data_IF_006776086744
#
_entry.id   IF_006776086744
#
_cell.length_a   1.000
_cell.length_b   1.000
_cell.length_c   1.000
_cell.angle_alpha   90.00
_cell.angle_beta   90.00
_cell.angle_gamma   90.00
#
_symmetry.space_group_name_H-M   'P 1'
#
loop_
_entity.id
_entity.type
_entity.pdbx_description
1 polymer ?
#
# COMPACT_ATOMS: atom_id res chain seq x y z
N UNK A 1 42.43 9.89 -41.12
CA UNK A 1 42.47 9.91 -39.49
C UNK A 1 41.74 9.04 -39.00
N UNK A 2 42.28 7.93 -38.00
CA UNK A 2 41.61 6.91 -37.45
C UNK A 2 40.64 7.22 -36.78
N UNK A 3 39.32 6.80 -37.01
CA UNK A 3 37.90 7.02 -36.47
C UNK A 3 38.45 6.28 -34.91
N UNK A 4 38.52 6.99 -33.77
CA UNK A 4 38.35 6.35 -32.49
C UNK A 4 37.39 5.40 -31.77
N UNK A 5 37.31 4.50 -31.22
CA UNK A 5 35.99 3.41 -30.98
C UNK A 5 35.59 4.59 -30.23
N UNK A 6 34.02 4.38 -30.31
CA UNK A 6 33.20 4.67 -28.72
C UNK A 6 32.95 3.84 -28.09
N UNK A 7 34.09 4.57 -26.97
CA UNK A 7 33.88 3.26 -25.56
C UNK A 7 33.46 4.89 -24.52
N UNK A 8 31.77 4.40 -24.59
CA UNK A 8 31.48 5.42 -23.35
C UNK A 8 31.70 4.25 -22.32
N UNK A 9 32.43 4.73 -21.84
CA UNK A 9 32.98 4.40 -19.69
C UNK A 9 31.82 4.82 -18.98
N UNK A 10 30.68 4.07 -18.90
CA UNK A 10 29.58 3.99 -18.24
C UNK A 10 29.74 4.07 -16.74
N UNK A 11 29.94 5.49 -16.28
CA UNK A 11 30.10 5.93 -15.13
C UNK A 11 29.17 5.14 -14.21
N UNK A 12 29.61 4.30 -12.95
CA UNK A 12 28.87 3.28 -11.94
C UNK A 12 27.53 4.04 -11.93
N UNK A 13 26.28 4.17 -11.61
CA UNK A 13 25.58 4.50 -11.49
C UNK A 13 25.23 5.29 -9.84
N UNK A 14 25.18 6.35 -9.26
CA UNK A 14 25.90 6.76 -7.57
C UNK A 14 24.58 6.59 -6.96
N UNK A 15 22.93 5.84 -7.20
CA UNK A 15 22.64 5.23 -6.36
C UNK A 15 22.64 3.58 -5.45
N UNK A 16 22.99 3.93 -4.45
CA UNK A 16 22.95 2.82 -3.70
C UNK A 16 21.63 2.18 -3.33
N UNK A 17 21.00 0.60 -3.40
CA UNK A 17 19.73 0.57 -3.28
C UNK A 17 19.60 -0.75 -2.24
N UNK A 18 20.68 -1.02 -2.34
CA UNK A 18 21.19 -2.39 -0.96
C UNK A 18 22.61 -2.38 -0.54
N UNK A 19 22.86 -3.23 0.45
CA UNK A 19 24.02 -3.04 1.14
C UNK A 19 25.05 -3.46 -0.14
N UNK A 20 24.65 -4.59 -1.54
CA UNK A 20 25.48 -5.03 -2.05
C UNK A 20 26.07 -4.23 -3.27
N UNK A 21 25.17 -3.31 -3.64
CA UNK A 21 25.58 -1.84 -4.41
C UNK A 21 26.57 -1.10 -3.38
N UNK A 22 26.19 -0.86 -2.20
CA UNK A 22 27.01 0.25 -1.56
C UNK A 22 28.46 -0.81 -0.95
N UNK A 23 28.53 -1.93 -1.43
CA UNK A 23 29.63 -2.60 -0.85
C UNK A 23 30.72 -2.61 -2.29
N UNK A 24 30.09 -2.53 -3.30
CA UNK A 24 30.59 -2.38 -4.47
C UNK A 24 31.29 -0.95 -4.80
N UNK A 25 30.58 0.24 -4.53
CA UNK A 25 30.68 1.89 -4.55
C UNK A 25 32.33 1.62 -4.11
N UNK A 26 32.08 1.30 -2.45
CA UNK A 26 33.14 1.21 -1.49
C UNK A 26 34.22 0.36 -1.84
N UNK A 27 34.18 -0.86 -2.29
CA UNK A 27 35.07 -1.25 -3.09
C UNK A 27 36.41 -0.63 -4.32
N UNK A 28 34.82 -0.54 -5.35
CA UNK A 28 35.38 0.43 -6.62
C UNK A 28 36.35 1.72 -5.89
N UNK A 29 36.02 2.19 -5.08
CA UNK A 29 36.34 3.77 -4.21
C UNK A 29 37.72 3.34 -3.94
N UNK A 30 37.80 2.06 -3.05
CA UNK A 30 39.33 1.40 -2.66
C UNK A 30 40.18 1.21 -3.71
N UNK A 31 39.47 0.68 -4.50
CA UNK A 31 40.46 0.05 -6.30
C UNK A 31 40.87 0.89 -6.91
N UNK A 32 40.04 2.48 -6.82
CA UNK A 32 40.83 3.61 -7.86
C UNK A 32 41.49 4.41 -6.99
N UNK A 33 41.48 4.09 -5.57
CA UNK A 33 42.61 4.75 -5.08
C UNK A 33 44.05 4.16 -4.45
N UNK A 34 43.77 2.63 -5.40
CA UNK A 34 45.45 1.89 -5.36
C UNK A 34 45.53 1.20 -4.21
N UNK A 35 44.89 1.04 -3.13
CA UNK A 35 45.21 0.56 -1.72
C UNK A 35 44.71 -0.70 -1.60
N UNK A 36 45.18 -1.40 -0.89
CA UNK A 36 44.67 -2.75 -0.33
C UNK A 36 43.76 -2.93 0.78
N UNK A 37 42.94 -3.56 0.98
CA UNK A 37 41.94 -3.98 1.76
C UNK A 37 43.02 -3.74 3.11
N UNK A 38 44.36 -4.00 3.41
CA UNK A 38 44.76 -3.95 5.16
C UNK A 38 45.12 -2.34 5.33
N UNK A 39 45.62 -1.56 3.96
CA UNK A 39 46.02 -0.24 3.66
C UNK A 39 44.70 1.07 4.21
N UNK A 40 44.36 0.21 3.53
CA UNK A 40 42.74 1.17 3.61
C UNK A 40 41.72 1.34 4.91
N UNK A 41 42.06 0.31 5.29
CA UNK A 41 41.57 0.26 6.88
C UNK A 41 41.70 0.74 7.32
N UNK A 42 44.07 0.21 7.73
CA UNK A 42 44.73 1.18 8.21
C UNK A 42 44.61 2.71 8.32
N UNK A 43 44.37 3.33 7.01
CA UNK A 43 43.90 4.75 6.44
C UNK A 43 42.80 5.51 7.04
N UNK A 44 42.19 4.84 7.51
CA UNK A 44 40.37 4.82 7.40
C UNK A 44 40.39 4.69 9.52
N UNK A 45 41.24 3.91 9.93
CA UNK A 45 41.37 3.56 11.16
C UNK A 45 40.08 2.64 11.62
N UNK A 46 39.97 1.76 10.93
CA UNK A 46 38.77 0.77 11.02
C UNK A 46 39.58 -0.30 10.69
N UNK A 47 38.90 -2.09 11.23
CA UNK A 47 39.70 -3.48 11.47
C UNK A 47 39.65 -3.39 9.85
N UNK A 48 40.24 -4.79 9.22
CA UNK A 48 40.35 -5.08 8.11
C UNK A 48 38.73 -6.04 7.68
N UNK A 49 38.30 -6.63 8.62
CA UNK A 49 37.32 -7.57 8.95
C UNK A 49 36.00 -6.05 8.50
N UNK A 50 35.81 -5.22 9.20
CA UNK A 50 34.47 -3.94 8.95
C UNK A 50 34.30 -3.82 7.91
N UNK A 51 35.98 -3.63 6.82
CA UNK A 51 36.00 -2.85 5.65
C UNK A 51 35.59 -4.11 4.58
N UNK A 52 36.48 -5.64 4.87
CA UNK A 52 35.89 -6.55 4.21
C UNK A 52 34.15 -6.84 4.13
N UNK A 53 33.43 -7.02 5.45
CA UNK A 53 31.94 -7.44 5.34
C UNK A 53 31.13 -5.85 4.68
N UNK A 54 31.55 -4.66 4.87
CA UNK A 54 31.46 -3.35 3.64
C UNK A 54 31.09 -3.39 2.14
N UNK A 55 32.36 -4.14 1.99
CA UNK A 55 32.60 -4.34 0.53
C UNK A 55 32.07 -5.62 0.22
N UNK A 56 31.86 -6.94 0.99
CA UNK A 56 31.11 -7.90 0.63
C UNK A 56 29.60 -8.02 0.63
N UNK A 57 29.09 -6.59 1.27
CA UNK A 57 27.23 -6.04 1.66
C UNK A 57 26.76 -6.46 2.59
N UNK A 58 27.73 -7.03 3.52
CA UNK A 58 27.15 -7.21 4.67
C UNK A 58 27.29 -5.72 5.71
N UNK A 59 26.20 -6.33 6.65
CA UNK A 59 25.64 -5.11 7.87
C UNK A 59 27.03 -4.99 8.59
N UNK A 60 27.33 -3.35 9.33
CA UNK A 60 28.20 -3.28 9.94
C UNK A 60 27.57 -2.13 10.71
N UNK A 61 28.31 -1.96 11.98
CA UNK A 61 27.73 -0.57 12.95
C UNK A 61 27.75 0.72 11.97
N UNK A 62 26.59 1.46 12.32
CA UNK A 62 26.48 2.79 11.52
C UNK A 62 27.34 3.44 11.25
N UNK A 63 28.05 3.38 12.25
CA UNK A 63 29.36 4.54 13.04
C UNK A 63 30.78 4.19 11.82
N UNK A 64 30.95 2.91 11.95
CA UNK A 64 32.08 2.38 11.25
C UNK A 64 31.32 2.83 9.62
N UNK A 65 30.27 3.01 9.26
CA UNK A 65 29.48 2.81 7.44
C UNK A 65 30.14 4.08 7.36
N UNK A 66 29.46 4.73 8.16
CA UNK A 66 29.70 6.32 7.82
C UNK A 66 31.13 6.97 7.77
N UNK A 67 31.91 6.61 8.89
CA UNK A 67 33.15 6.16 8.92
C UNK A 67 34.42 6.13 7.51
N UNK A 68 34.00 5.05 6.95
CA UNK A 68 34.41 4.87 5.69
C UNK A 68 34.13 5.58 4.34
N UNK A 69 32.55 5.73 4.74
CA UNK A 69 32.21 6.71 3.61
C UNK A 69 32.73 8.17 3.15
N UNK A 70 32.95 8.48 4.83
CA UNK A 70 33.49 9.81 4.94
C UNK A 70 35.30 9.72 4.50
N UNK A 71 36.00 8.73 4.47
CA UNK A 71 37.18 9.02 4.81
C UNK A 71 37.24 8.58 2.97
N UNK A 72 36.93 7.79 2.32
CA UNK A 72 36.65 7.91 1.23
C UNK A 72 36.09 8.60 0.49
N UNK A 73 35.49 9.89 0.89
CA UNK A 73 35.28 10.89 -0.08
C UNK A 73 33.65 10.95 -0.65
N UNK A 74 33.37 9.69 0.01
CA UNK A 74 31.76 9.36 -0.58
C UNK A 74 30.94 10.90 0.18
N UNK A 75 29.97 10.90 -0.50
CA UNK A 75 28.83 11.60 0.10
C UNK A 75 27.53 11.02 -0.09
N UNK A 76 26.84 10.85 1.59
CA UNK A 76 25.60 10.56 1.83
C UNK A 76 24.75 11.50 1.33
N UNK A 77 23.57 11.27 0.65
CA UNK A 77 22.54 12.19 0.45
C UNK A 77 21.29 11.84 0.57
N UNK A 78 20.38 12.71 1.82
CA UNK A 78 18.65 12.10 1.85
C UNK A 78 17.56 12.79 1.17
N UNK A 79 17.09 12.48 0.47
CA UNK A 79 16.40 13.61 -0.21
C UNK A 79 14.58 12.69 -0.59
N UNK A 80 13.95 13.33 -1.18
CA UNK A 80 12.84 12.67 -1.53
C UNK A 80 13.20 11.71 -3.25
N UNK A 81 12.19 10.78 -3.31
CA UNK A 81 12.42 10.33 -4.56
C UNK A 81 12.50 11.16 -5.85
N UNK A 82 11.32 12.11 -6.01
CA UNK A 82 11.30 13.11 -6.80
C UNK A 82 12.17 13.48 -7.47
N UNK A 83 13.66 14.23 -6.41
CA UNK A 83 14.07 14.96 -5.84
C UNK A 83 15.62 13.86 -6.28
N UNK A 84 15.81 12.85 -6.07
CA UNK A 84 16.77 11.91 -6.38
C UNK A 84 16.44 11.81 -8.31
N UNK A 85 15.26 11.71 -8.67
CA UNK A 85 14.99 11.62 -9.64
C UNK A 85 15.92 12.34 -10.58
N UNK A 86 15.62 13.86 -10.25
CA UNK A 86 15.81 15.25 -10.63
C UNK A 86 17.53 14.75 -10.66
N UNK A 87 18.29 14.88 -9.40
CA UNK A 87 19.75 14.75 -9.30
C UNK A 87 20.02 13.60 -9.62
N UNK A 88 19.71 12.44 -10.02
CA UNK A 88 20.25 11.06 -10.98
C UNK A 88 20.21 11.80 -12.05
N UNK A 89 19.50 12.47 -13.19
CA UNK A 89 19.17 13.07 -14.55
C UNK A 89 19.78 13.74 -14.83
N UNK A 90 20.36 14.96 -13.81
CA UNK A 90 21.42 16.19 -13.89
C UNK A 90 22.94 15.00 -13.61
N UNK A 91 23.13 14.01 -13.31
CA UNK A 91 24.45 13.57 -13.13
C UNK A 91 24.51 12.32 -14.26
N UNK A 92 23.37 12.23 -15.20
CA UNK A 92 23.64 11.55 -16.65
C UNK A 92 22.90 10.29 -15.86
N UNK A 93 22.21 9.81 -15.06
CA UNK A 93 21.20 8.30 -14.49
C UNK A 93 19.89 8.54 -14.75
N UNK A 94 19.44 7.53 -14.88
CA UNK A 94 17.73 7.61 -14.67
C UNK A 94 17.28 6.04 -13.92
N UNK A 95 16.65 6.25 -13.28
CA UNK A 95 16.19 5.57 -12.34
C UNK A 95 15.05 4.75 -12.40
N UNK A 96 14.48 3.11 -12.65
CA UNK A 96 12.86 2.81 -12.72
C UNK A 96 12.99 2.64 -10.87
N UNK A 97 12.22 3.40 -10.29
CA UNK A 97 12.01 3.31 -9.19
C UNK A 97 10.93 1.82 -8.85
N UNK A 98 10.11 1.46 -10.01
CA UNK A 98 9.17 0.56 -9.62
C UNK A 98 10.01 -0.90 -9.80
N UNK A 99 10.94 -1.38 -10.75
CA UNK A 99 11.91 -2.11 -11.12
C UNK A 99 12.45 -2.40 -9.86
N UNK A 100 13.05 -1.20 -8.32
CA UNK A 100 13.85 -1.35 -7.71
C UNK A 100 12.92 -2.13 -6.60
N UNK A 101 11.99 -1.18 -6.44
CA UNK A 101 10.75 -1.64 -5.36
C UNK A 101 10.88 -3.73 -5.21
N UNK A 102 10.28 -3.78 -6.99
CA UNK A 102 10.02 -5.20 -7.02
C UNK A 102 11.54 -6.29 -6.51
N UNK A 103 12.65 -5.89 -7.13
CA UNK A 103 13.66 -6.35 -6.48
C UNK A 103 14.02 -6.58 -4.78
N UNK A 104 13.50 -5.31 -4.37
CA UNK A 104 13.67 -5.42 -2.75
C UNK A 104 12.61 -6.50 -2.09
N UNK A 105 11.37 -6.15 -2.92
CA UNK A 105 10.13 -7.29 -2.49
C UNK A 105 10.41 -8.62 -2.68
N UNK A 106 11.33 -9.00 -3.85
CA UNK A 106 11.91 -10.84 -3.78
C UNK A 106 12.93 -11.07 -2.91
N UNK A 107 13.91 -10.08 -2.36
CA UNK A 107 14.77 -10.27 -1.36
C UNK A 107 14.16 -10.97 -0.11
N UNK A 108 12.90 -10.04 0.28
CA UNK A 108 12.05 -10.59 1.42
C UNK A 108 11.59 -11.63 1.36
N UNK A 109 11.28 -12.57 0.27
CA UNK A 109 10.67 -13.67 0.14
C UNK A 109 11.27 -15.26 0.51
N UNK A 110 12.07 -14.74 1.40
CA UNK A 110 12.82 -16.09 1.89
C UNK A 110 12.25 -16.00 3.73
N UNK A 111 10.50 -16.29 3.53
CA UNK A 111 10.45 -16.27 4.93
C UNK A 111 9.01 -17.22 4.74
N UNK A 112 9.24 -18.67 4.67
CA UNK A 112 8.05 -19.30 4.99
C UNK A 112 6.92 -19.48 3.81
N UNK A 113 6.77 -20.73 3.58
CA UNK A 113 6.00 -21.17 2.21
C UNK A 113 4.11 -20.63 3.09
N UNK A 114 3.32 -20.17 2.52
CA UNK A 114 2.38 -19.80 2.84
C UNK A 114 1.31 -20.80 3.80
N UNK A 115 0.95 -20.26 4.61
CA UNK A 115 -0.38 -21.13 5.26
C UNK A 115 -1.29 -21.27 4.33
N UNK A 116 -2.27 -22.14 3.46
CA UNK A 116 -3.29 -22.32 2.64
C UNK A 116 -4.45 -21.45 3.29
N UNK A 117 -4.94 -20.49 3.44
CA UNK A 117 -6.14 -19.80 3.86
C UNK A 117 -7.10 -20.48 3.48
N UNK A 118 -8.03 -20.69 4.17
CA UNK A 118 -9.08 -21.31 3.55
C UNK A 118 -10.13 -20.82 3.22
N UNK A 119 -11.09 -20.20 1.76
CA UNK A 119 -11.49 -19.36 1.12
C UNK A 119 -13.04 -19.95 1.30
N UNK A 120 -13.34 -18.08 1.46
CA UNK A 120 -14.54 -17.76 2.10
C UNK A 120 -15.62 -17.42 1.21
N UNK A 121 -16.83 -18.34 1.17
CA UNK A 121 -17.87 -17.43 -0.21
C UNK A 121 -18.93 -16.61 0.51
N UNK A 122 -18.88 -16.57 1.60
CA UNK A 122 -19.69 -15.35 2.58
C UNK A 122 -19.88 -14.01 1.89
N UNK A 123 -20.66 -13.33 1.27
CA UNK A 123 -20.95 -11.94 0.87
C UNK A 123 -19.74 -11.17 1.72
N UNK A 124 -19.27 -10.28 1.49
CA UNK A 124 -18.63 -9.18 2.37
C UNK A 124 -18.83 -7.97 1.82
N UNK A 125 -19.22 -6.92 2.29
CA UNK A 125 -19.26 -5.60 1.71
C UNK A 125 -18.56 -4.72 3.02
N UNK A 126 -17.14 -4.16 2.39
CA UNK A 126 -16.31 -2.93 2.86
C UNK A 126 -16.81 -1.94 2.85
N UNK A 127 -17.19 -1.30 4.23
CA UNK A 127 -18.20 0.09 4.67
C UNK A 127 -17.57 1.39 5.23
N UNK A 128 -16.93 1.72 3.93
CA UNK A 128 -17.40 3.15 5.13
C UNK A 128 -18.37 4.27 5.46
N UNK A 129 -18.04 5.64 5.83
CA UNK A 129 -19.13 6.14 6.58
C UNK A 129 -19.40 7.46 5.51
N UNK A 130 -17.82 8.29 5.74
CA UNK A 130 -17.99 9.75 5.16
C UNK A 130 -17.65 9.39 3.97
N UNK A 131 -18.29 10.35 2.86
CA UNK A 131 -18.64 10.01 1.50
C UNK A 131 -18.86 9.19 1.05
N UNK A 132 -19.47 8.53 2.05
CA UNK A 132 -20.01 7.45 1.88
C UNK A 132 -21.63 6.96 2.39
N UNK A 133 -21.97 7.06 3.51
CA UNK A 133 -23.44 6.97 3.72
C UNK A 133 -24.01 8.20 4.39
N UNK A 134 -23.25 9.44 3.82
CA UNK A 134 -23.30 10.83 4.05
C UNK A 134 -22.67 11.53 3.27
N UNK A 135 -23.14 12.71 2.86
CA UNK A 135 -22.14 13.55 2.02
C UNK A 135 -21.16 14.44 2.96
N UNK A 136 -19.53 14.07 2.30
CA UNK A 136 -18.89 15.34 3.05
C UNK A 136 -18.15 14.25 3.92
N UNK A 137 -16.85 14.72 4.93
CA UNK A 137 -16.34 14.17 5.92
C UNK A 137 -17.00 14.62 6.95
N UNK A 138 -16.82 13.64 8.45
CA UNK A 138 -17.21 14.04 9.79
C UNK A 138 -15.24 14.36 10.54
N UNK A 139 -15.94 15.50 10.85
CA UNK A 139 -14.79 15.74 12.27
C UNK A 139 -15.29 15.21 13.51
N UNK A 140 -14.54 14.55 14.21
CA UNK A 140 -14.98 14.02 15.48
C UNK A 140 -14.06 14.78 16.51
N UNK A 141 -14.07 15.46 17.62
CA UNK A 141 -13.62 16.47 18.09
C UNK A 141 -13.15 15.49 19.51
N UNK A 142 -12.47 15.30 20.61
CA UNK A 142 -11.94 14.37 21.99
C UNK A 142 -12.99 14.03 22.84
N UNK A 143 -13.84 14.80 22.34
CA UNK A 143 -15.14 14.52 23.49
C UNK A 143 -16.22 13.32 22.63
N UNK A 144 -15.86 13.30 21.24
CA UNK A 144 -16.77 12.51 20.71
C UNK A 144 -17.92 12.79 19.56
N UNK A 145 -18.01 13.91 19.41
CA UNK A 145 -19.03 14.90 18.91
C UNK A 145 -18.91 14.71 17.89
N UNK A 146 -19.35 14.64 16.29
CA UNK A 146 -19.71 14.71 15.32
C UNK A 146 -19.93 15.73 14.78
N UNK A 147 -19.41 16.22 13.70
CA UNK A 147 -19.52 17.01 13.11
C UNK A 147 -19.23 17.05 11.40
N UNK A 148 -20.42 17.29 10.54
CA UNK A 148 -20.25 16.81 9.14
C UNK A 148 -19.79 18.33 8.15
N UNK A 149 -18.69 18.31 7.36
CA UNK A 149 -18.19 19.84 6.84
C UNK A 149 -19.80 20.02 5.87
N UNK A 150 -20.55 19.21 5.39
CA UNK A 150 -21.28 19.28 4.45
C UNK A 150 -22.38 20.13 5.00
N UNK A 151 -22.66 19.73 6.33
CA UNK A 151 -23.70 20.52 7.48
C UNK A 151 -25.24 19.04 7.34
N UNK A 152 -24.79 18.54 6.96
CA UNK A 152 -26.14 17.38 6.65
C UNK A 152 -26.15 16.21 7.59
N UNK A 153 -27.38 15.92 7.79
CA UNK A 153 -27.62 14.83 8.74
C UNK A 153 -26.55 13.57 8.60
N UNK A 154 -25.73 13.00 10.14
CA UNK A 154 -25.07 11.50 10.11
C UNK A 154 -25.66 10.54 9.44
N UNK A 155 -24.91 9.89 8.18
CA UNK A 155 -25.39 8.62 7.87
C UNK A 155 -26.92 8.86 7.08
N UNK A 156 -27.16 9.69 6.21
CA UNK A 156 -28.18 10.17 5.29
C UNK A 156 -28.46 9.35 4.77
N UNK A 157 -27.61 8.38 3.77
CA UNK A 157 -27.76 7.01 3.02
C UNK A 157 -27.97 6.28 3.15
N UNK A 158 -27.59 5.66 4.46
CA UNK A 158 -27.59 4.44 5.10
C UNK A 158 -29.36 3.68 5.20
N UNK A 159 -30.16 4.32 5.15
CA UNK A 159 -31.52 3.74 4.66
C UNK A 159 -31.72 3.22 3.49
N UNK A 160 -30.88 4.01 2.46
CA UNK A 160 -30.66 3.40 1.26
C UNK A 160 -30.05 2.06 1.19
N UNK A 161 -28.84 1.88 1.64
CA UNK A 161 -28.03 0.61 1.97
C UNK A 161 -28.80 -0.41 2.43
N UNK A 162 -29.94 -0.27 3.71
CA UNK A 162 -30.39 -1.03 4.56
C UNK A 162 -31.70 -1.58 3.54
N UNK A 163 -32.44 -0.68 2.49
CA UNK A 163 -33.47 -1.31 1.42
C UNK A 163 -32.54 -2.52 0.71
N UNK A 164 -31.83 -1.79 -0.11
CA UNK A 164 -31.02 -2.77 -1.04
C UNK A 164 -30.26 -4.05 -0.39
N UNK A 165 -29.87 -4.05 0.53
CA UNK A 165 -29.59 -5.44 1.58
C UNK A 165 -30.59 -5.85 1.69
N UNK A 166 -32.05 -5.41 2.16
CA UNK A 166 -33.32 -6.33 2.59
C UNK A 166 -33.29 -7.65 2.02
N UNK A 167 -32.83 -7.93 0.90
CA UNK A 167 -33.16 -9.01 -0.01
C UNK A 167 -31.89 -10.43 -0.23
N UNK A 168 -30.91 -9.73 0.82
CA UNK A 168 -29.76 -10.31 0.70
C UNK A 168 -28.95 -10.60 2.53
N UNK A 169 -29.93 -11.29 3.08
CA UNK A 169 -29.69 -11.30 4.36
C UNK A 169 -28.32 -12.21 5.01
N UNK A 170 -27.52 -12.82 4.02
CA UNK A 170 -25.98 -13.62 3.79
C UNK A 170 -24.96 -12.26 3.93
N UNK A 171 -25.30 -10.96 3.30
CA UNK A 171 -24.13 -10.06 2.91
C UNK A 171 -23.81 -9.78 4.55
N UNK A 172 -22.14 -9.95 4.92
CA UNK A 172 -21.78 -9.12 6.11
C UNK A 172 -21.46 -8.28 6.02
N UNK A 173 -20.92 -6.93 6.75
CA UNK A 173 -20.35 -6.11 6.63
C UNK A 173 -18.67 -5.98 7.64
N UNK A 174 -18.10 -5.65 6.95
CA UNK A 174 -16.37 -5.43 7.23
C UNK A 174 -16.71 -3.13 7.77
N UNK A 175 -16.49 -3.16 8.52
CA UNK A 175 -16.44 -1.59 8.82
C UNK A 175 -14.70 -1.11 8.46
N UNK A 176 -14.78 -0.22 7.15
CA UNK A 176 -13.22 0.76 6.69
C UNK A 176 -12.97 2.21 7.60
N UNK A 177 -14.24 2.27 8.06
CA UNK A 177 -14.25 4.14 8.60
C UNK A 177 -13.06 4.81 9.39
N UNK A 178 -12.79 5.58 9.37
CA UNK A 178 -11.78 6.55 9.87
C UNK A 178 -12.56 6.73 11.62
N UNK A 179 -13.52 6.50 11.48
CA UNK A 179 -14.33 6.96 12.86
C UNK A 179 -13.82 6.14 14.23
N UNK A 180 -13.17 4.32 13.45
CA UNK A 180 -12.21 3.93 14.31
C UNK A 180 -11.24 4.39 15.14
N UNK A 181 -10.96 5.19 14.21
CA UNK A 181 -9.08 5.77 14.86
C UNK A 181 -9.54 7.02 16.39
N UNK A 182 -10.94 7.37 16.44
CA UNK A 182 -11.50 8.44 17.37
C UNK A 182 -12.45 7.43 18.33
N UNK A 183 -13.36 6.87 17.89
CA UNK A 183 -14.41 6.07 18.46
C UNK A 183 -14.36 4.31 18.74
N UNK A 184 -14.55 4.48 19.64
CA UNK A 184 -14.65 2.69 20.07
C UNK A 184 -15.42 2.04 18.93
N UNK A 185 -15.36 0.66 18.38
CA UNK A 185 -16.14 -0.41 17.47
C UNK A 185 -17.77 -0.44 17.95
N UNK A 186 -17.95 -0.40 19.10
CA UNK A 186 -19.57 -0.46 19.92
C UNK A 186 -19.98 0.89 19.20
N UNK A 187 -19.54 2.27 19.46
CA UNK A 187 -20.26 3.34 19.66
C UNK A 187 -20.32 3.47 17.98
N UNK A 188 -18.82 3.08 17.02
CA UNK A 188 -19.19 3.57 15.77
C UNK A 188 -20.18 2.22 15.39
N UNK A 189 -20.35 1.18 15.79
CA UNK A 189 -21.59 0.56 14.78
C UNK A 189 -22.80 0.72 15.51
N UNK A 190 -23.02 1.63 16.81
CA UNK A 190 -24.02 2.29 17.61
C UNK A 190 -25.01 3.15 16.61
N UNK A 191 -23.93 3.82 15.52
CA UNK A 191 -24.46 4.88 14.06
C UNK A 191 -25.28 4.10 13.08
N UNK A 192 -24.99 3.05 13.25
CA UNK A 192 -25.60 2.37 12.19
C UNK A 192 -27.23 2.00 12.53
N UNK A 193 -28.19 1.90 11.04
CA UNK A 193 -29.77 1.66 11.43
C UNK A 193 -29.66 0.18 12.12
N UNK A 194 -30.08 -0.61 12.36
CA UNK A 194 -30.28 -1.83 13.04
C UNK A 194 -30.01 -3.03 12.67
N UNK A 195 -30.55 -3.02 11.52
CA UNK A 195 -30.33 -4.19 10.22
C UNK A 195 -28.97 -3.67 9.49
N UNK A 196 -28.45 -2.99 9.39
CA UNK A 196 -26.76 -3.01 9.13
C UNK A 196 -26.36 -3.07 10.49
N UNK A 197 -26.12 -2.70 11.78
CA UNK A 197 -25.62 -2.98 12.88
C UNK A 197 -25.28 -4.10 13.02
N UNK A 198 -26.59 -5.17 13.04
CA UNK A 198 -26.52 -6.63 13.26
C UNK A 198 -25.76 -7.48 11.83
N UNK A 199 -25.44 -7.35 10.69
CA UNK A 199 -24.18 -7.64 9.83
C UNK A 199 -23.01 -7.53 9.70
N UNK A 200 -22.58 -6.45 10.56
CA UNK A 200 -21.45 -6.05 11.31
C UNK A 200 -20.73 -7.00 12.08
N UNK A 201 -19.46 -7.91 10.96
CA UNK A 201 -19.02 -9.22 11.61
C UNK A 201 -17.39 -8.84 11.91
N UNK A 202 -16.90 -7.70 11.71
CA UNK A 202 -15.66 -7.29 11.79
C UNK A 202 -15.22 -5.75 11.88
N UNK A 203 -13.91 -5.39 11.36
CA UNK A 203 -13.61 -3.82 11.14
C UNK A 203 -12.24 -3.67 11.05
N UNK A 204 -11.10 -3.43 10.28
CA UNK A 204 -9.88 -3.02 9.96
C UNK A 204 -9.49 -2.24 10.68
N UNK A 205 -9.63 -1.50 12.13
CA UNK A 205 -9.08 -1.06 13.33
C UNK A 205 -7.30 -1.29 13.70
N UNK A 206 -7.45 -2.74 13.46
CA UNK A 206 -6.21 -3.07 13.89
C UNK A 206 -5.22 -3.02 12.74
N UNK A 207 -5.65 -2.55 11.66
CA UNK A 207 -4.52 -2.85 10.48
C UNK A 207 -4.37 -1.61 9.98
N UNK A 208 -2.87 -1.30 9.45
CA UNK A 208 -2.21 -0.40 9.22
C UNK A 208 -1.55 -0.65 8.02
N UNK A 209 -1.79 0.17 6.86
CA UNK A 209 -1.07 0.26 6.05
C UNK A 209 -0.19 0.44 5.73
N UNK A 210 1.01 -0.29 4.55
CA UNK A 210 2.32 -0.32 4.40
C UNK A 210 2.49 1.10 4.41
N UNK A 211 3.41 2.08 4.79
CA UNK A 211 3.87 3.14 5.18
C UNK A 211 4.05 3.74 3.63
N UNK A 212 4.29 3.06 2.38
CA UNK A 212 4.71 3.50 0.80
C UNK A 212 3.20 3.66 0.10
N UNK A 213 2.08 3.13 0.85
CA UNK A 213 0.25 3.27 0.26
C UNK A 213 0.27 4.23 1.02
N UNK A 214 0.48 4.35 2.22
CA UNK A 214 -0.05 5.69 2.80
C UNK A 214 0.43 6.56 2.60
N UNK A 215 1.64 6.90 1.84
CA UNK A 215 2.02 8.21 1.20
C UNK A 215 1.54 8.50 -0.49
N UNK A 216 1.16 7.36 -1.09
CA UNK A 216 0.66 7.54 -2.32
C UNK A 216 -1.22 7.70 -2.29
N UNK A 217 -1.71 7.65 -1.18
CA UNK A 217 -3.19 7.92 -0.62
C UNK A 217 -4.00 7.29 -1.07
N UNK A 218 -3.22 5.29 -1.38
CA UNK A 218 -4.01 4.20 -1.64
C UNK A 218 -3.80 3.29 -0.39
N UNK A 219 -3.70 3.83 0.67
CA UNK A 219 -3.46 3.00 1.91
C UNK A 219 -4.98 2.50 2.63
N UNK A 220 -5.74 2.91 2.15
CA UNK A 220 -7.32 2.51 2.87
C UNK A 220 -7.24 0.93 1.55
N UNK A 221 -7.34 1.27 0.15
CA UNK A 221 -7.10 0.02 -0.66
C UNK A 221 -6.50 -0.82 0.11
N UNK A 222 -4.96 -1.09 0.28
CA UNK A 222 -4.24 -1.58 0.54
C UNK A 222 -4.95 -2.57 2.33
N UNK A 223 -5.03 -1.75 3.42
CA UNK A 223 -5.44 -2.15 4.00
C UNK A 223 -7.24 -3.37 3.90
N UNK A 224 -7.84 -3.09 3.33
CA UNK A 224 -8.98 -3.85 2.33
C UNK A 224 -8.43 -4.91 1.94
N UNK A 225 -7.92 -4.88 0.80
CA UNK A 225 -6.85 -5.91 0.19
C UNK A 225 -6.33 -6.58 0.73
N UNK A 226 -5.86 -6.68 2.05
CA UNK A 226 -4.85 -7.20 2.89
C UNK A 226 -5.48 -8.04 3.64
N UNK A 227 -6.74 -7.24 4.20
CA UNK A 227 -7.79 -7.98 5.03
C UNK A 227 -8.69 -9.07 4.25
N UNK A 228 -8.98 -8.87 3.16
CA UNK A 228 -10.26 -9.78 2.30
C UNK A 228 -8.75 -11.13 1.91
N UNK A 229 -7.65 -11.13 1.34
CA UNK A 229 -6.54 -11.81 1.26
C UNK A 229 -6.28 -12.98 2.35
N UNK A 230 -6.31 -11.80 3.80
CA UNK A 230 -6.16 -12.43 5.09
C UNK A 230 -7.22 -13.64 5.33
N UNK A 231 -8.19 -12.95 5.15
CA UNK A 231 -9.14 -13.75 5.72
C UNK A 231 -10.22 -15.09 4.38
N UNK A 232 -9.27 -15.05 3.37
CA UNK A 232 -9.54 -15.39 2.08
C UNK A 232 -10.63 -15.87 1.58
N UNK A 233 -11.24 -13.93 1.55
CA UNK A 233 -12.76 -13.50 1.29
C UNK A 233 -12.64 -13.74 -0.49
N UNK A 234 -13.68 -14.45 -1.31
CA UNK A 234 -14.43 -14.61 -2.73
C UNK A 234 -14.71 -13.80 -3.00
N UNK A 235 -16.04 -13.19 -2.37
CA UNK A 235 -17.45 -12.62 -2.68
C UNK A 235 -17.22 -11.07 -1.68
N UNK A 236 -16.46 -10.34 -2.28
CA UNK A 236 -16.60 -9.26 -1.33
C UNK A 236 -16.48 -7.93 -2.42
N UNK A 237 -16.73 -6.80 -1.51
CA UNK A 237 -16.76 -5.22 -2.40
C UNK A 237 -16.76 -4.22 -1.29
N UNK A 238 -16.01 -3.41 -1.68
CA UNK A 238 -15.74 -2.03 -0.91
C UNK A 238 -16.66 -0.81 -1.27
N UNK A 239 -17.16 -0.38 -0.42
CA UNK A 239 -18.10 1.32 -1.07
C UNK A 239 -17.32 1.76 -0.31
N UNK A 240 -16.31 3.24 -0.71
CA UNK A 240 -15.48 4.20 0.05
C UNK A 240 -15.19 5.50 -1.09
N UNK A 241 -15.16 6.55 -0.47
CA UNK A 241 -14.66 7.37 -1.17
C UNK A 241 -13.10 7.97 -1.86
N UNK A 242 -12.40 7.24 -1.12
CA UNK A 242 -11.17 6.93 -1.06
C UNK A 242 -9.97 5.96 -1.45
N UNK A 243 -10.85 4.88 -2.03
CA UNK A 243 -10.12 3.84 -2.29
C UNK A 243 -9.81 3.90 -3.90
N UNK A 244 -8.24 4.06 -3.76
CA UNK A 244 -7.53 5.01 -4.84
C UNK A 244 -6.67 3.84 -5.24
N UNK A 245 -6.30 3.61 -6.45
CA UNK A 245 -4.98 2.49 -7.08
C UNK A 245 -4.92 1.84 -6.89
N UNK A 246 -6.32 0.75 -6.83
CA UNK A 246 -6.87 -0.94 -6.75
C UNK A 246 -6.28 -1.32 -7.41
N UNK A 247 -5.80 -1.26 -8.75
CA UNK A 247 -4.95 -2.07 -9.82
C UNK A 247 -3.40 -2.17 -9.12
N UNK A 248 -2.80 -1.45 -8.40
CA UNK A 248 -1.51 -1.95 -7.82
C UNK A 248 -1.70 -3.27 -6.84
N UNK A 249 -2.82 -3.70 -6.84
CA UNK A 249 -2.94 -5.18 -5.57
C UNK A 249 -3.38 -6.24 -6.26
N UNK A 250 -3.69 -5.86 -7.59
CA UNK A 250 -4.04 -7.17 -8.68
C UNK A 250 -5.32 -6.42 -9.67
N UNK A 251 -5.57 -6.81 -10.63
CA UNK A 251 -6.35 -6.07 -11.95
C UNK A 251 -7.65 -7.01 -11.78
N UNK A 252 -7.79 -7.68 -11.54
CA UNK A 252 -8.92 -8.89 -10.79
C UNK A 252 -9.74 -7.97 -9.50
N UNK A 253 -8.95 -7.35 -8.86
CA UNK A 253 -9.46 -6.87 -7.84
C UNK A 253 -10.05 -5.39 -7.54
N UNK A 254 -9.72 -4.51 -8.87
CA UNK A 254 -10.72 -3.64 -9.60
C UNK A 254 -12.04 -3.25 -9.23
N UNK A 255 -12.71 -4.53 -9.66
CA UNK A 255 -13.87 -4.72 -9.75
C UNK A 255 -14.51 -4.61 -8.64
N UNK A 256 -13.67 -4.98 -7.33
CA UNK A 256 -14.06 -5.09 -5.83
C UNK A 256 -14.22 -3.32 -5.00
N UNK A 257 -13.61 -2.11 -6.24
CA UNK A 257 -13.50 -1.28 -5.47
C UNK A 257 -14.55 -0.35 -6.10
N UNK A 258 -16.04 -0.04 -5.39
CA UNK A 258 -16.56 1.19 -5.74
C UNK A 258 -15.49 2.28 -5.15
N UNK A 259 -15.23 3.33 -6.11
CA UNK A 259 -14.81 4.62 -5.58
C UNK A 259 -15.68 5.31 -5.77
N UNK A 260 -16.56 6.38 -5.04
CA UNK A 260 -17.41 7.16 -4.63
C UNK A 260 -17.39 8.65 -4.80
N UNK A 261 -18.29 9.50 -5.31
CA UNK A 261 -18.34 10.43 -5.18
C UNK A 261 -18.52 11.06 -3.83
N UNK A 262 -17.46 12.05 -3.05
CA UNK A 262 -17.59 11.97 -1.29
C UNK A 262 -19.02 13.30 -1.55
N UNK A 263 -19.66 13.88 -2.37
CA UNK A 263 -20.50 14.60 -2.27
C UNK A 263 -22.15 13.64 -2.16
N UNK A 264 -22.18 12.61 -3.02
CA UNK A 264 -23.07 11.88 -3.27
C UNK A 264 -23.08 10.51 -2.77
N UNK A 265 -21.77 9.90 -2.19
CA UNK A 265 -21.82 8.47 -1.37
C UNK A 265 -22.30 7.63 -2.20
N UNK A 266 -22.95 6.60 -1.12
CA UNK A 266 -24.32 5.36 -2.25
C UNK A 266 -25.20 6.13 -2.86
N UNK A 267 -25.53 7.51 -2.82
CA UNK A 267 -26.79 7.64 -3.55
C UNK A 267 -26.64 7.90 -4.74
N UNK A 268 -25.37 7.88 -5.10
CA UNK A 268 -24.80 7.62 -6.73
C UNK A 268 -25.82 6.75 -7.28
N UNK A 269 -26.35 6.75 -8.70
CA UNK A 269 -27.18 6.14 -9.32
C UNK A 269 -26.03 5.14 -10.26
N UNK A 270 -24.37 5.32 -10.53
CA UNK A 270 -23.49 4.43 -10.68
C UNK A 270 -23.30 3.50 -9.64
N UNK A 271 -22.89 4.06 -8.31
CA UNK A 271 -22.64 3.16 -7.21
C UNK A 271 -23.82 2.17 -6.42
N UNK A 272 -24.88 2.52 -6.91
CA UNK A 272 -26.21 1.91 -6.59
C UNK A 272 -26.24 0.57 -7.47
N UNK A 273 -25.81 0.40 -9.24
CA UNK A 273 -26.33 0.31 -10.67
C UNK A 273 -24.78 -0.78 -9.95
N UNK A 274 -23.45 -0.84 -9.69
CA UNK A 274 -22.49 -1.39 -9.06
C UNK A 274 -22.83 -2.42 -8.14
N UNK A 275 -23.59 -2.24 -7.15
CA UNK A 275 -23.80 -2.88 -6.29
C UNK A 275 -24.70 -3.46 -6.12
N UNK A 276 -25.92 -3.74 -6.98
CA UNK A 276 -26.85 -4.09 -7.47
C UNK A 276 -26.53 -5.39 -8.34
N UNK A 277 -25.50 -4.85 -9.23
CA UNK A 277 -24.79 -6.39 -10.20
C UNK A 277 -23.81 -7.03 -9.21
N UNK A 278 -23.01 -6.54 -8.50
CA UNK A 278 -22.42 -7.29 -7.38
C UNK A 278 -23.60 -8.42 -6.35
N UNK A 279 -24.11 -8.29 -5.97
CA UNK A 279 -25.57 -8.66 -5.47
C UNK A 279 -26.31 -10.01 -6.04
N UNK A 280 -26.60 -8.99 -7.15
CA UNK A 280 -27.19 -10.24 -8.54
C UNK A 280 -26.62 -11.57 -8.63
N UNK A 281 -25.09 -11.07 -8.80
CA UNK A 281 -24.04 -12.26 -9.42
C UNK A 281 -23.56 -12.77 -8.01
N UNK A 282 -23.82 -12.23 -7.18
CA UNK A 282 -23.68 -13.49 -5.55
C UNK A 282 -24.53 -14.48 -5.92
N UNK A 283 -25.98 -14.25 -5.68
CA UNK A 283 -27.15 -14.99 -5.59
C UNK A 283 -27.44 -16.08 -7.12
N UNK A 284 -26.78 -15.46 -8.01
CA UNK A 284 -26.66 -16.18 -9.15
C UNK A 284 -25.65 -17.42 -8.80
N UNK A 285 -24.29 -17.23 -7.95
CA UNK A 285 -23.55 -18.12 -8.00
C UNK A 285 -23.90 -18.95 -6.92
N UNK A 286 -24.97 -18.94 -5.81
CA UNK A 286 -25.46 -19.01 -4.76
C UNK A 286 -26.46 -19.99 -5.31
N UNK A 287 -27.63 -19.57 -6.31
CA UNK A 287 -28.50 -20.62 -6.83
C UNK A 287 -28.15 -21.30 -7.70
N UNK A 288 -26.90 -21.36 -8.36
CA UNK A 288 -26.51 -22.15 -9.40
C UNK A 288 -27.03 -21.71 -11.02
N UNK A 289 -27.89 -20.63 -11.05
CA UNK A 289 -27.82 -19.92 -12.02
C UNK A 289 -26.86 -19.14 -13.12
N UNK A 290 -25.84 -19.63 -13.19
CA UNK A 290 -24.74 -19.15 -14.29
C UNK A 290 -25.58 -18.84 -15.59
N UNK A 291 -25.70 -17.44 -15.79
CA UNK A 291 -25.95 -16.90 -16.80
C UNK A 291 -24.67 -16.76 -17.98
N UNK A 292 -24.82 -17.83 -18.89
CA UNK A 292 -23.95 -17.78 -19.91
C UNK A 292 -24.81 -16.92 -21.01
N UNK A 293 -24.08 -15.81 -21.04
CA UNK A 293 -24.28 -14.94 -22.33
C UNK A 293 -22.89 -14.62 -22.64
N UNK A 294 -22.01 -15.41 -23.75
CA UNK A 294 -21.43 -14.56 -24.80
C UNK A 294 -22.17 -14.26 -26.15
N UNK A 295 -21.57 -13.83 -27.04
CA UNK A 295 -21.33 -13.80 -28.34
C UNK A 295 -19.88 -13.96 -28.48
#
# INVERSE_FOLDING_TARGET
MPRFPDDTDSRPCPLVTDLKTLGQAVQRTRLASELTLLDAADYIGVTVNVLARIEAGRSVGTVHLFKVLKEFGLATLIMSKADADDALQAVGHTVNWVEIAAKQSATRATGTKPALIPERTTPTLFLDYDGTLHAGHAYIDDGGQITLDSGRPVLEFAPILTEILRPYPAVKIVLTTSWLQRLSTERVIAYLPPDLARRVVGTTRDMKPRFSYLRSGSGKTDVIASYAQGKGLRNWLALDDSVFDAHLFGRELVSNFVLLDSALGISDEKALERLRRWLTGIDDRRTGRSSYRRP
#
